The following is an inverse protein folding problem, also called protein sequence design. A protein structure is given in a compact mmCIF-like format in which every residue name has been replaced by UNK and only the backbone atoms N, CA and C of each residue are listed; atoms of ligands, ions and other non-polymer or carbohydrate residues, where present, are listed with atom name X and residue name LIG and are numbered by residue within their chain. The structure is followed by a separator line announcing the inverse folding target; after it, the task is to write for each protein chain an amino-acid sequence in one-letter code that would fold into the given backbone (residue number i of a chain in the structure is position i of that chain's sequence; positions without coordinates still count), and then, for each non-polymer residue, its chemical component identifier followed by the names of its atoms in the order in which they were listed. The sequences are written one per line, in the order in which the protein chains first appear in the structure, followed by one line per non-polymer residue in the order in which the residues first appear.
data_IF_604275074734
#
_entry.id   IF_604275074734
#
_cell.length_a   1.000
_cell.length_b   1.000
_cell.length_c   1.000
_cell.angle_alpha   90.00
_cell.angle_beta   90.00
_cell.angle_gamma   90.00
#
_symmetry.space_group_name_H-M   'P 1'
#
loop_
_entity.id
_entity.type
_entity.pdbx_description
1 polymer ?
#
# COMPACT_ATOMS: atom_id res chain seq x y z
N UNK A 1 1.54 -7.45 11.01
CA UNK A 1 1.77 -6.32 9.86
C UNK A 1 2.01 -5.95 9.96
N UNK A 2 2.91 -5.23 10.80
CA UNK A 2 3.90 -4.53 11.49
C UNK A 2 5.23 -3.97 11.34
N UNK A 3 6.59 -3.08 11.34
CA UNK A 3 7.28 -2.99 10.68
C UNK A 3 7.37 -2.67 9.08
N UNK A 4 8.79 -2.63 8.69
CA UNK A 4 9.17 -2.56 7.36
C UNK A 4 8.83 -3.59 6.65
N UNK A 5 8.19 -3.74 5.43
CA UNK A 5 7.29 -4.48 4.27
C UNK A 5 7.79 -4.15 3.16
N UNK A 6 8.69 -4.75 1.86
CA UNK A 6 8.77 -4.79 1.12
C UNK A 6 8.00 -5.35 0.02
N UNK A 7 7.84 -3.87 -0.85
CA UNK A 7 6.76 -4.25 -2.36
C UNK A 7 6.93 -5.34 -3.18
N UNK A 8 6.09 -6.25 -3.76
CA UNK A 8 6.68 -7.12 -5.02
C UNK A 8 4.57 -6.18 -5.76
N UNK A 9 5.41 -5.48 -6.75
CA UNK A 9 4.27 -5.85 -7.92
C UNK A 9 3.58 -6.77 -8.70
N UNK A 10 2.34 -7.34 -8.17
CA UNK A 10 1.39 -8.52 -8.88
C UNK A 10 0.82 -8.03 -10.25
N UNK A 11 0.31 -9.27 -11.07
CA UNK A 11 -0.34 -9.09 -11.84
C UNK A 11 -0.13 -8.74 -13.13
N UNK A 12 -0.46 -8.41 -14.26
CA UNK A 12 -0.18 -8.62 -15.90
C UNK A 12 1.22 -7.82 -16.08
N UNK A 13 2.37 -8.41 -17.00
CA UNK A 13 3.16 -7.79 -17.15
C UNK A 13 3.20 -6.34 -17.52
N UNK A 14 2.27 -6.13 -18.57
CA UNK A 14 2.10 -4.37 -18.96
C UNK A 14 2.12 -3.68 -17.74
N UNK A 15 0.85 -4.39 -16.59
CA UNK A 15 0.59 -3.45 -15.57
C UNK A 15 2.16 -3.05 -14.82
N UNK A 16 2.83 -4.17 -14.48
CA UNK A 16 4.24 -3.88 -13.86
C UNK A 16 4.99 -3.35 -14.42
N UNK A 17 5.17 -3.21 -15.79
CA UNK A 17 6.10 -2.37 -16.19
C UNK A 17 5.73 -0.55 -16.67
N UNK A 18 4.10 -0.79 -15.85
CA UNK A 18 4.01 0.85 -16.16
C UNK A 18 3.80 1.81 -15.16
N UNK A 19 3.41 0.94 -13.88
CA UNK A 19 3.75 1.15 -12.54
C UNK A 19 4.53 1.92 -11.45
N UNK A 20 5.73 1.82 -12.21
CA UNK A 20 7.18 2.58 -12.04
C UNK A 20 6.56 4.36 -12.43
N UNK A 21 6.67 4.44 -13.53
CA UNK A 21 6.25 5.52 -14.47
C UNK A 21 5.51 6.48 -13.66
N UNK A 22 3.61 5.50 -13.44
CA UNK A 22 3.36 6.11 -12.80
C UNK A 22 3.37 6.26 -11.53
N UNK A 23 4.06 5.70 -10.41
CA UNK A 23 4.34 6.58 -9.30
C UNK A 23 5.55 7.15 -9.40
N UNK A 24 6.84 7.36 -10.19
CA UNK A 24 7.11 8.68 -10.16
C UNK A 24 6.66 10.20 -10.65
N UNK A 25 5.66 9.93 -11.04
CA UNK A 25 4.61 11.14 -11.50
C UNK A 25 3.69 11.38 -10.34
N UNK A 26 3.43 10.85 -9.73
CA UNK A 26 2.76 10.93 -8.44
C UNK A 26 2.98 10.93 -7.04
N UNK A 27 4.36 10.96 -6.64
CA UNK A 27 5.23 11.22 -6.13
C UNK A 27 5.69 9.96 -5.03
N UNK A 28 5.34 9.01 -5.44
CA UNK A 28 6.07 7.25 -5.21
C UNK A 28 6.89 7.21 -6.05
N UNK A 29 7.83 8.02 -6.89
CA UNK A 29 9.02 7.69 -7.49
C UNK A 29 10.42 6.69 -6.33
N UNK A 30 10.69 5.50 -6.85
CA UNK A 30 11.35 4.55 -6.42
C UNK A 30 10.68 3.67 -5.35
N UNK A 31 9.47 3.48 -5.03
CA UNK A 31 8.27 2.79 -4.01
C UNK A 31 9.16 1.47 -3.96
N UNK A 32 9.56 1.65 -2.94
CA UNK A 32 10.33 0.11 -2.23
C UNK A 32 9.07 -0.74 -0.75
N UNK A 33 8.33 0.15 -0.48
CA UNK A 33 7.21 -0.98 -0.03
C UNK A 33 6.51 0.46 1.43
N UNK A 34 5.82 -0.50 2.76
CA UNK A 34 5.77 0.33 3.64
C UNK A 34 6.21 0.12 5.00
N UNK A 35 6.21 0.99 6.11
CA UNK A 35 6.68 1.04 7.35
C UNK A 35 5.10 1.06 8.11
N UNK A 36 4.63 -0.14 9.03
CA UNK A 36 3.58 0.35 9.33
C UNK A 36 3.88 0.04 10.92
N UNK A 37 3.17 0.51 11.54
CA UNK A 37 3.43 0.82 12.61
C UNK A 37 1.91 1.09 13.72
N UNK A 38 1.98 0.26 15.08
CA UNK A 38 1.15 0.59 15.79
C UNK A 38 0.60 1.99 16.24
N UNK A 39 -0.74 2.37 15.26
CA UNK A 39 -1.38 3.64 16.16
C UNK A 39 -0.65 4.47 17.50
N UNK A 40 -0.46 5.68 17.89
CA UNK A 40 -0.26 6.43 19.59
C UNK A 40 -1.33 6.12 20.11
N UNK A 41 -2.44 5.96 19.70
CA UNK A 41 -4.12 5.92 20.32
C UNK A 41 -5.03 5.24 19.18
N UNK A 42 -5.38 4.09 19.86
CA UNK A 42 -6.69 3.30 19.25
C UNK A 42 -6.34 2.23 18.52
N UNK A 43 -7.03 1.40 18.21
CA UNK A 43 -6.80 -0.17 17.23
C UNK A 43 -6.10 -0.39 16.05
N UNK A 44 -5.73 1.19 15.68
CA UNK A 44 -4.98 1.26 14.17
C UNK A 44 -3.54 1.47 14.00
N UNK A 45 -3.41 1.20 12.63
CA UNK A 45 -1.93 1.62 12.12
C UNK A 45 -1.71 3.14 12.26
N UNK A 46 -0.70 3.11 12.13
CA UNK A 46 0.40 4.31 11.17
C UNK A 46 1.30 4.63 10.15
N UNK A 47 1.89 5.03 9.57
CA UNK A 47 3.29 4.76 9.31
C UNK A 47 3.75 5.79 7.77
N UNK A 48 4.18 5.21 6.69
CA UNK A 48 4.89 5.84 5.70
C UNK A 48 4.91 4.23 4.49
N UNK A 49 4.60 5.03 3.50
CA UNK A 49 5.27 4.98 2.13
C UNK A 49 6.32 4.89 2.33
N UNK A 50 7.36 3.75 1.77
CA UNK A 50 9.22 4.07 1.56
C UNK A 50 9.50 3.81 0.39
N UNK A 51 10.63 4.39 -0.15
CA UNK A 51 11.12 4.68 -1.34
C UNK A 51 13.14 4.49 -0.57
N UNK A 52 13.20 4.66 -2.60
CA UNK A 52 15.05 3.94 -2.48
C UNK A 52 14.98 2.73 -2.56
N UNK A 53 16.47 2.41 -2.79
CA UNK A 53 17.27 0.71 -3.24
C UNK A 53 16.57 0.15 -2.34
N UNK A 54 16.30 0.14 -0.98
CA UNK A 54 16.46 -0.57 0.22
C UNK A 54 15.01 0.28 0.86
N UNK A 55 14.30 1.10 0.87
CA UNK A 55 13.32 1.68 1.05
C UNK A 55 14.13 2.85 2.55
N UNK A 56 15.03 3.40 2.64
CA UNK A 56 15.59 4.36 3.20
C UNK A 56 14.94 5.35 3.26
N UNK A 57 14.04 5.95 2.17
CA UNK A 57 13.34 6.97 2.46
C UNK A 57 11.92 7.04 2.95
N UNK A 58 11.56 7.25 4.01
CA UNK A 58 10.16 7.84 4.29
C UNK A 58 9.52 8.93 3.27
N UNK A 59 8.17 8.57 2.86
CA UNK A 59 7.68 9.19 1.61
C UNK A 59 5.74 9.82 2.00
N UNK A 60 5.15 8.80 1.74
CA UNK A 60 3.59 9.31 2.21
C UNK A 60 3.27 9.16 3.24
N UNK A 61 2.80 9.68 3.98
CA UNK A 61 2.13 9.05 5.49
C UNK A 61 1.01 8.55 5.40
N UNK A 62 0.76 7.25 5.93
CA UNK A 62 -0.26 6.53 5.71
C UNK A 62 -1.29 6.33 7.17
N UNK A 63 -2.48 6.08 7.36
CA UNK A 63 -3.31 5.43 8.20
C UNK A 63 -3.93 4.41 7.78
N UNK A 64 -4.04 2.96 8.84
CA UNK A 64 -4.46 1.58 7.92
C UNK A 64 -6.02 1.93 9.61
N UNK A 65 -6.88 1.02 9.45
CA UNK A 65 -7.80 0.81 10.23
C UNK A 65 -8.27 -0.68 9.93
N UNK A 66 -9.01 -1.63 11.17
CA UNK A 66 -10.37 -2.58 10.26
C UNK A 66 -11.31 -1.66 9.69
N UNK A 67 -11.60 -2.50 8.81
CA UNK A 67 -12.99 -2.04 8.33
C UNK A 67 -13.27 -2.51 6.60
N UNK A 68 -14.27 -2.03 6.32
CA UNK A 68 -15.09 -3.22 5.15
C UNK A 68 -14.05 -3.35 3.97
N UNK A 69 -13.50 -4.24 3.36
CA UNK A 69 -12.88 -4.31 1.87
C UNK A 69 -14.12 -3.72 0.74
N UNK A 70 -13.53 -3.20 -0.23
CA UNK A 70 -13.70 -2.39 -1.30
C UNK A 70 -14.16 -3.84 -2.32
N UNK A 71 -13.10 -4.97 -2.19
CA UNK A 71 -13.45 -5.83 -2.90
C UNK A 71 -14.67 -6.43 -2.73
N UNK A 72 -15.12 -7.29 -1.60
CA UNK A 72 -16.21 -7.94 -0.96
C UNK A 72 -16.88 -7.72 0.27
N UNK A 73 -16.37 -6.52 0.87
CA UNK A 73 -17.37 -5.98 2.27
C UNK A 73 -16.41 -6.86 3.10
N UNK A 74 -15.80 -7.95 3.15
CA UNK A 74 -15.52 -8.47 4.33
C UNK A 74 -14.34 -7.71 5.07
N UNK A 75 -14.02 -7.98 6.48
CA UNK A 75 -13.26 -7.32 7.01
C UNK A 75 -11.55 -7.21 6.27
N UNK A 76 -11.53 -5.94 6.45
CA UNK A 76 -9.30 -6.09 5.95
C UNK A 76 -8.82 -4.82 6.84
N UNK A 77 -7.32 -4.63 6.56
CA UNK A 77 -6.91 -3.50 7.03
C UNK A 77 -6.85 -2.16 6.06
N UNK A 78 -7.77 -1.41 6.01
CA UNK A 78 -8.12 -0.28 5.23
C UNK A 78 -7.09 0.73 5.20
N UNK A 79 -5.83 0.87 4.05
CA UNK A 79 -5.43 1.83 4.20
C UNK A 79 -5.84 3.32 3.34
N UNK A 80 -5.04 3.95 4.12
CA UNK A 80 -5.99 5.64 3.38
C UNK A 80 -4.74 6.69 3.69
N UNK A 81 -4.66 7.59 2.95
CA UNK A 81 -3.65 8.89 2.70
C UNK A 81 -4.48 9.78 3.34
N UNK A 82 -4.13 11.01 3.95
CA UNK A 82 -4.35 12.24 4.37
C UNK A 82 -5.47 13.19 3.11
N UNK A 83 -6.19 13.61 3.54
CA UNK A 83 -7.16 14.11 2.23
C UNK A 83 -6.01 15.71 1.75
N UNK A 84 -4.99 15.75 2.25
CA UNK A 84 -4.15 17.27 2.01
C UNK A 84 -3.00 16.43 0.93
N UNK A 85 -2.95 15.07 0.87
CA UNK A 85 -2.20 14.06 0.47
C UNK A 85 -1.98 14.52 -1.49
N UNK A 86 -1.00 14.46 -2.11
CA UNK A 86 -0.80 14.95 -3.63
C UNK A 86 -1.52 13.84 -3.95
N UNK A 87 -2.53 14.45 -5.65
CA UNK A 87 -3.19 13.79 -6.51
C UNK A 87 -2.28 12.89 -7.21
N UNK A 88 -2.69 11.50 -6.65
CA UNK A 88 -3.90 10.75 -6.63
C UNK A 88 -4.15 10.38 -5.61
N UNK A 89 -3.12 9.93 -4.61
CA UNK A 89 -3.23 9.25 -3.22
C UNK A 89 -4.11 9.79 -2.50
N UNK A 90 -4.76 11.27 -2.04
CA UNK A 90 -5.51 11.31 -1.30
C UNK A 90 -6.94 10.68 -2.00
N UNK A 91 -7.26 10.09 -2.61
CA UNK A 91 -8.59 9.02 -3.50
C UNK A 91 -7.82 7.49 -3.38
N UNK A 92 -6.43 7.33 -2.78
CA UNK A 92 -6.17 6.18 -3.02
C UNK A 92 -6.60 4.99 -1.70
N UNK A 93 -7.19 4.03 -1.58
CA UNK A 93 -7.00 2.96 -0.61
C UNK A 93 -6.37 2.11 -1.14
N UNK A 94 -5.44 1.12 0.21
CA UNK A 94 -5.34 -0.08 0.14
C UNK A 94 -6.07 -0.89 1.04
N UNK A 95 -6.74 -2.61 0.61
CA UNK A 95 -7.28 -3.01 0.91
C UNK A 95 -6.05 -4.07 1.33
N UNK A 96 -5.54 -4.74 2.63
CA UNK A 96 -4.49 -5.05 2.99
C UNK A 96 -5.09 -6.21 3.90
N UNK A 97 -4.62 -7.49 3.44
CA UNK A 97 -4.98 -9.09 4.15
C UNK A 97 -3.64 -9.80 4.38
N UNK A 98 -3.60 -10.63 5.63
CA UNK A 98 -2.58 -11.49 5.46
C UNK A 98 -2.77 -13.10 5.01
N UNK A 99 -2.16 -13.54 4.30
CA UNK A 99 -2.08 -14.81 4.24
C UNK A 99 -1.72 -15.77 4.61
N UNK A 100 -1.65 -16.94 4.48
CA UNK A 100 -1.20 -17.63 5.54
C UNK A 100 0.45 -18.02 6.02
N UNK A 101 0.49 -17.72 4.79
CA UNK A 101 2.46 -17.72 5.01
C UNK A 101 3.20 -16.45 5.61
N UNK A 102 2.14 -15.40 5.85
CA UNK A 102 2.37 -14.33 6.31
C UNK A 102 3.12 -13.27 5.36
N UNK A 103 2.84 -13.64 4.08
CA UNK A 103 2.32 -12.43 3.07
C UNK A 103 1.48 -11.46 3.16
N UNK A 104 1.33 -10.36 3.00
CA UNK A 104 0.47 -9.45 3.09
C UNK A 104 -0.25 -9.12 1.57
N UNK A 105 -1.36 -10.02 0.74
CA UNK A 105 -2.01 -9.16 0.11
C UNK A 105 -2.21 -8.18 0.05
N UNK A 106 -1.88 -6.94 -0.75
CA UNK A 106 -2.77 -5.71 -0.82
C UNK A 106 -3.76 -5.55 -2.23
N UNK A 107 -4.60 -4.86 -2.48
CA UNK A 107 -5.69 -4.61 -3.71
C UNK A 107 -5.32 -2.80 -3.76
N UNK A 108 -5.12 -2.58 -4.47
CA UNK A 108 -4.84 -0.93 -4.64
C UNK A 108 -6.27 -0.37 -4.76
N UNK A 109 -7.11 0.46 -4.77
CA UNK A 109 -8.67 1.23 -5.40
C UNK A 109 -8.16 2.93 -5.71
N UNK A 110 -8.84 3.82 -6.54
CA UNK A 110 -8.56 4.90 -6.80
C UNK A 110 -8.07 5.45 -7.62
N UNK A 111 -7.19 4.87 -8.46
CA UNK A 111 -6.08 5.17 -9.13
C UNK A 111 -7.22 5.11 -10.45
N UNK A 112 -6.55 6.56 -11.77
CA UNK A 112 -7.11 5.73 -12.59
C UNK A 112 -6.72 4.70 -13.42
N UNK A 113 -7.97 3.98 -14.42
CA UNK A 113 -7.57 2.68 -14.74
C UNK A 113 -7.65 1.29 -13.82
N UNK A 114 -7.83 1.79 -12.81
CA UNK A 114 -7.62 0.36 -11.99
C UNK A 114 -8.22 -0.51 -11.56
N UNK A 115 -8.49 -1.83 -11.83
CA UNK A 115 -9.46 -2.97 -12.33
C UNK A 115 -10.54 -2.65 -11.01
N UNK A 116 -11.76 -3.13 -11.09
CA UNK A 116 -12.88 -3.52 -10.31
C UNK A 116 -11.87 -4.11 -8.79
N UNK A 117 -11.38 -5.16 -9.66
CA UNK A 117 -10.64 -5.71 -8.08
C UNK A 117 -9.56 -5.51 -7.24
N UNK A 118 -9.52 -4.05 -8.03
CA UNK A 118 -8.29 -3.82 -7.41
C UNK A 118 -7.10 -3.89 -8.10
N UNK A 119 -6.21 -3.21 -7.82
CA UNK A 119 -4.47 -3.69 -8.32
C UNK A 119 -3.91 -4.02 -7.69
N UNK A 120 -2.98 -5.37 -7.54
CA UNK A 120 -2.54 -6.22 -6.66
C UNK A 120 -1.72 -6.18 -6.34
N UNK A 121 -0.46 -6.01 -5.08
CA UNK A 121 0.50 -6.06 -4.42
C UNK A 121 0.83 -6.53 -3.78
N UNK A 122 1.72 -7.12 -3.26
CA UNK A 122 2.33 -8.24 -2.16
C UNK A 122 3.65 -7.19 -1.45
N UNK A 123 3.32 -7.12 0.07
CA UNK A 123 4.06 -7.04 0.81
C UNK A 123 4.79 -8.27 1.96
N UNK A 124 6.40 -8.26 1.87
CA UNK A 124 7.03 -9.21 2.39
C UNK A 124 7.65 -8.53 3.94
N UNK A 125 7.60 -9.40 4.94
CA UNK A 125 8.53 -8.74 5.90
C UNK A 125 10.11 -8.90 5.73
N UNK A 126 10.83 -7.62 5.44
CA UNK A 126 12.51 -8.19 5.30
C UNK A 126 13.05 -9.24 6.49
N UNK A 127 13.28 -10.45 5.70
CA UNK A 127 14.52 -11.32 6.45
C UNK A 127 15.44 -11.17 6.38
N UNK A 128 16.10 -10.13 7.95
CA UNK A 128 17.62 -10.15 7.43
C UNK A 128 18.57 -11.41 7.75
#
# INVERSE_FOLDING_TARGET
MTGRLEAELAGPALVRALAPIAFRLTGLADWWGKDLRPAPAGDGLTGYNLAGSRGESATLPLRATIGPSRLDGAPAVVVSYSSDAPFPWRRVVDDLRILADGTVLGLTFGLPFTPRGGSPFLLRRELR
#
